data_IF_832731384129
#
_entry.id   IF_832731384129
#
_cell.length_a   1.000
_cell.length_b   1.000
_cell.length_c   1.000
_cell.angle_alpha   90.00
_cell.angle_beta   90.00
_cell.angle_gamma   90.00
#
_symmetry.space_group_name_H-M   'P 1'
#
loop_
_entity.id
_entity.type
_entity.pdbx_description
1 polymer ?
#
# COMPACT_ATOMS: atom_id res chain seq x y z
N UNK A 1 41.56 11.16 23.77
CA UNK A 1 40.64 10.21 23.90
C UNK A 1 39.26 10.63 23.38
N UNK A 2 39.18 10.88 21.87
CA UNK A 2 37.77 11.44 21.47
C UNK A 2 36.88 10.62 21.22
N UNK A 3 35.98 10.52 21.60
CA UNK A 3 34.76 9.13 21.62
C UNK A 3 34.25 9.93 20.49
N UNK A 4 34.55 9.26 19.31
CA UNK A 4 33.23 9.61 17.93
C UNK A 4 32.32 8.78 17.94
N UNK A 5 31.14 9.37 18.17
CA UNK A 5 29.65 9.53 18.31
C UNK A 5 29.37 9.05 16.59
N UNK A 6 28.92 7.33 16.80
CA UNK A 6 28.27 7.40 14.92
C UNK A 6 27.15 8.00 15.20
N UNK A 7 26.81 8.33 13.98
CA UNK A 7 25.07 8.97 13.58
C UNK A 7 24.44 7.75 13.55
N UNK A 8 23.13 8.34 13.93
CA UNK A 8 22.33 7.41 13.89
C UNK A 8 21.42 6.76 12.56
N UNK A 9 21.70 5.65 12.50
CA UNK A 9 21.20 5.14 11.33
C UNK A 9 19.46 5.37 10.60
N UNK A 10 19.73 6.42 9.60
CA UNK A 10 19.11 7.21 8.93
C UNK A 10 18.32 5.78 8.55
N UNK A 11 16.74 5.91 8.74
CA UNK A 11 15.37 4.69 8.10
C UNK A 11 15.22 5.68 6.14
N UNK A 12 16.38 4.94 5.95
CA UNK A 12 15.67 5.03 4.46
C UNK A 12 15.25 4.00 3.39
N UNK A 13 14.56 3.89 2.81
CA UNK A 13 13.47 3.54 2.04
C UNK A 13 12.35 2.69 2.51
N UNK A 14 11.16 3.59 2.06
CA UNK A 14 9.56 2.93 2.28
C UNK A 14 9.69 1.57 1.25
N UNK A 15 10.14 2.10 0.09
CA UNK A 15 9.50 1.19 -1.50
C UNK A 15 10.15 0.05 -1.33
N UNK A 16 10.41 -1.42 -0.44
CA UNK A 16 10.73 -2.53 -0.22
C UNK A 16 10.17 -3.25 0.26
N UNK A 17 8.88 -2.67 0.61
CA UNK A 17 7.85 -3.88 1.54
C UNK A 17 6.51 -3.93 0.27
N UNK A 18 6.42 -3.26 -0.68
CA UNK A 18 5.17 -3.98 -1.16
C UNK A 18 5.20 -5.16 -1.34
N UNK A 19 5.70 -6.08 -1.58
CA UNK A 19 5.72 -7.68 -2.06
C UNK A 19 6.06 -8.83 -1.03
N UNK A 20 6.07 -7.88 0.61
CA UNK A 20 5.97 -8.82 1.40
C UNK A 20 4.51 -9.32 1.57
N UNK A 21 4.28 -10.74 1.61
CA UNK A 21 2.95 -11.62 1.33
C UNK A 21 2.18 -10.67 2.73
N UNK A 22 1.15 -10.30 2.00
CA UNK A 22 -0.23 -9.70 3.53
C UNK A 22 -0.90 -11.00 4.08
N UNK A 23 -0.20 -12.32 4.11
CA UNK A 23 -0.42 -13.43 4.77
C UNK A 23 0.31 -13.50 5.97
N UNK A 24 1.68 -12.97 6.66
CA UNK A 24 2.51 -12.80 7.28
C UNK A 24 1.75 -11.82 8.46
N UNK A 25 1.54 -10.48 7.90
CA UNK A 25 1.03 -9.68 8.55
C UNK A 25 -0.30 -9.52 9.59
N UNK A 26 -1.34 -10.62 9.07
CA UNK A 26 -2.26 -11.19 9.64
C UNK A 26 -2.04 -12.06 10.80
N UNK A 27 -0.51 -12.55 10.77
CA UNK A 27 -0.47 -13.59 11.83
C UNK A 27 0.14 -13.15 12.76
N UNK A 28 0.46 -11.74 12.44
CA UNK A 28 1.32 -11.37 13.58
C UNK A 28 0.44 -10.18 14.42
N UNK A 29 -0.82 -9.76 13.96
CA UNK A 29 -1.59 -8.99 14.32
C UNK A 29 -2.62 -9.42 15.20
N UNK A 30 -2.94 -10.96 15.11
CA UNK A 30 -3.90 -12.10 15.77
C UNK A 30 -3.02 -12.54 16.73
N UNK A 31 -1.53 -12.33 16.84
CA UNK A 31 -0.75 -13.03 18.28
C UNK A 31 -0.50 -11.69 19.42
N UNK A 32 -0.73 -10.51 18.69
CA UNK A 32 -0.61 -9.26 19.56
C UNK A 32 -1.76 -9.02 20.27
N UNK A 33 -2.78 -9.26 19.57
CA UNK A 33 -4.34 -9.68 20.12
C UNK A 33 -4.41 -10.16 21.47
N UNK A 34 -3.97 -11.30 20.97
CA UNK A 34 -4.21 -12.51 22.09
C UNK A 34 -3.16 -11.99 23.53
N UNK A 35 -2.18 -11.36 23.19
CA UNK A 35 -1.09 -11.55 24.32
C UNK A 35 -1.91 -10.00 25.23
N UNK A 36 -2.42 -9.19 24.62
CA UNK A 36 -2.57 -7.87 25.58
C UNK A 36 -4.03 -8.10 26.08
N UNK A 37 -4.52 -9.54 25.15
CA UNK A 37 -5.98 -9.56 26.54
C UNK A 37 -5.41 -10.78 27.39
N UNK A 38 -4.82 -11.31 27.30
CA UNK A 38 -4.36 -12.26 29.19
C UNK A 38 -3.69 -10.98 29.75
N UNK A 39 -2.95 -10.05 29.46
CA UNK A 39 -1.74 -9.08 30.15
C UNK A 39 -3.30 -8.40 31.27
N UNK A 40 -4.43 -8.17 30.61
CA UNK A 40 -5.66 -7.30 31.14
C UNK A 40 -6.38 -8.19 32.21
N UNK A 41 -6.16 -9.61 32.37
CA UNK A 41 -6.95 -10.01 33.09
C UNK A 41 -6.24 -10.89 34.55
N UNK A 42 -4.85 -10.46 34.58
CA UNK A 42 -3.87 -10.99 35.69
C UNK A 42 -3.27 -9.92 36.97
N UNK A 43 -3.94 -8.55 36.65
CA UNK A 43 -4.04 -7.19 37.75
C UNK A 43 -5.24 -6.37 37.89
N UNK A 44 -5.93 -7.17 39.31
CA UNK A 44 -6.49 -6.36 40.06
C UNK A 44 -7.05 -7.18 41.48
N UNK A 45 -6.26 -7.14 42.65
CA UNK A 45 -6.46 -7.66 44.01
C UNK A 45 -7.07 -6.10 44.58
N UNK A 46 -8.45 -6.52 44.50
CA UNK A 46 -9.37 -5.58 45.21
C UNK A 46 -9.03 -5.36 46.91
N UNK A 47 -9.08 -3.94 47.01
CA UNK A 47 -9.21 -3.44 48.51
C UNK A 47 -10.24 -2.09 48.58
N UNK A 48 -11.40 -2.91 49.35
CA UNK A 48 -12.09 -2.03 49.99
C UNK A 48 -11.87 -0.86 51.17
N UNK A 49 -11.93 0.16 50.56
CA UNK A 49 -12.17 1.36 51.27
C UNK A 49 -13.36 2.00 51.76
N UNK A 50 -14.26 2.29 52.99
CA UNK A 50 -14.92 2.87 53.40
C UNK A 50 -16.04 4.27 53.11
N UNK A 51 -16.84 3.63 52.04
CA UNK A 51 -17.67 5.04 51.95
C UNK A 51 -18.28 5.51 52.93
N UNK A 52 -17.56 7.13 52.98
CA UNK A 52 -18.09 7.72 53.92
C UNK A 52 -19.64 8.26 53.04
N UNK A 53 -21.17 8.40 53.79
CA UNK A 53 -22.23 8.51 53.59
C UNK A 53 -22.21 9.83 53.76
N UNK A 54 -22.73 10.60 52.47
CA UNK A 54 -23.52 11.48 51.73
C UNK A 54 -24.78 12.16 52.20
N UNK A 55 -25.00 12.44 53.24
CA UNK A 55 -26.75 13.42 52.95
C UNK A 55 -26.89 13.64 51.97
N UNK A 56 -28.11 12.78 51.38
CA UNK A 56 -29.07 13.07 50.09
C UNK A 56 -29.84 14.63 50.48
N UNK A 57 -30.04 15.67 49.93
CA UNK A 57 -31.37 16.51 50.40
C UNK A 57 -32.56 15.40 49.60
N UNK A 58 -33.48 15.60 50.43
CA UNK A 58 -34.43 15.43 49.74
C UNK A 58 -35.39 16.67 49.30
N UNK A 59 -35.21 16.07 47.97
CA UNK A 59 -36.33 16.77 47.05
C UNK A 59 -37.66 16.27 46.95
N UNK A 60 -38.44 17.50 47.61
CA UNK A 60 -40.12 16.65 47.24
C UNK A 60 -40.41 16.11 45.77
N UNK A 61 -40.93 15.10 46.05
CA UNK A 61 -41.34 14.92 45.02
C UNK A 61 -42.77 15.18 44.36
N UNK A 62 -42.88 16.05 42.93
CA UNK A 62 -43.62 16.39 42.27
C UNK A 62 -44.38 15.34 41.65
N UNK A 63 -46.11 15.43 42.28
CA UNK A 63 -46.42 14.39 41.70
C UNK A 63 -46.55 14.10 40.46
N UNK A 64 -46.33 12.90 39.68
CA UNK A 64 -46.55 12.50 38.59
C UNK A 64 -47.95 11.93 37.87
N UNK A 65 -48.51 12.79 37.72
CA UNK A 65 -49.49 12.34 37.17
C UNK A 65 -49.58 11.21 36.07
N UNK A 66 -50.57 10.00 36.69
CA UNK A 66 -50.15 8.37 36.27
C UNK A 66 -50.42 8.29 34.78
N UNK A 67 -49.28 8.04 34.29
CA UNK A 67 -48.92 7.77 32.38
C UNK A 67 -50.26 6.53 31.87
N UNK A 68 -51.06 6.45 32.11
CA UNK A 68 -52.27 5.44 31.51
C UNK A 68 -52.03 5.28 30.08
N UNK A 69 -51.21 5.22 29.66
CA UNK A 69 -50.43 4.94 28.13
C UNK A 69 -50.56 3.75 28.06
N UNK A 70 -51.36 3.01 27.16
CA UNK A 70 -51.11 1.16 27.50
C UNK A 70 -50.11 0.72 26.43
N UNK A 71 -48.83 -0.50 27.48
CA UNK A 71 -47.90 -0.63 27.08
C UNK A 71 -48.21 -0.89 25.17
N UNK A 72 -47.28 -0.34 24.77
CA UNK A 72 -46.76 -0.58 23.12
C UNK A 72 -46.86 -1.87 22.95
N UNK A 73 -47.62 -2.73 21.72
CA UNK A 73 -47.43 -4.26 21.78
C UNK A 73 -46.57 -4.58 21.18
N UNK A 74 -45.42 -5.47 22.06
CA UNK A 74 -44.48 -6.23 21.51
C UNK A 74 -44.09 -6.16 19.87
N UNK A 75 -45.20 -7.20 19.34
CA UNK A 75 -44.75 -7.99 18.21
C UNK A 75 -44.53 -6.48 16.98
N UNK A 76 -45.37 -5.16 16.62
CA UNK A 76 -45.27 -4.06 16.12
C UNK A 76 -43.71 -3.76 16.30
N UNK A 77 -43.31 -3.72 17.24
CA UNK A 77 -42.35 -2.62 17.81
C UNK A 77 -41.09 -3.59 17.38
N UNK A 78 -41.16 -4.95 17.16
CA UNK A 78 -40.19 -5.28 16.82
C UNK A 78 -39.83 -5.68 15.34
N UNK A 79 -41.36 -5.50 14.68
CA UNK A 79 -41.09 -5.61 13.61
C UNK A 79 -40.75 -4.48 12.49
N UNK A 80 -40.65 -3.64 13.58
CA UNK A 80 -40.34 -1.57 12.95
C UNK A 80 -38.61 -2.08 13.33
N UNK A 81 -37.99 -2.67 14.79
CA UNK A 81 -36.67 -2.58 14.53
C UNK A 81 -36.29 -3.47 13.25
N UNK A 82 -36.62 -4.92 12.87
CA UNK A 82 -36.09 -5.03 12.18
C UNK A 82 -36.19 -4.89 10.72
N UNK A 83 -37.04 -4.24 10.55
CA UNK A 83 -36.99 -3.40 9.15
C UNK A 83 -36.08 -2.32 8.88
N UNK A 84 -36.23 -1.60 9.99
CA UNK A 84 -35.03 -0.70 10.39
C UNK A 84 -33.93 -0.76 10.32
N UNK A 85 -33.42 -2.40 10.71
CA UNK A 85 -31.97 -2.61 11.10
C UNK A 85 -31.70 -3.19 9.08
N UNK A 86 -32.58 -4.23 8.42
CA UNK A 86 -32.76 -4.64 7.17
C UNK A 86 -32.36 -3.31 6.35
N UNK A 87 -33.02 -2.31 6.47
CA UNK A 87 -32.59 -1.15 6.03
C UNK A 87 -31.21 -0.68 6.04
N UNK A 88 -30.84 -0.56 7.54
CA UNK A 88 -29.40 -0.29 7.35
C UNK A 88 -28.63 -1.20 6.74
N UNK A 89 -28.64 -2.68 7.18
CA UNK A 89 -28.17 -3.48 6.25
C UNK A 89 -27.97 -3.23 4.66
N UNK A 90 -28.70 -3.16 4.27
CA UNK A 90 -29.04 -2.63 2.74
C UNK A 90 -28.11 -1.57 2.45
N UNK A 91 -27.90 -0.45 3.07
CA UNK A 91 -26.92 1.07 3.14
C UNK A 91 -25.81 0.49 3.12
N UNK A 92 -25.55 -0.18 4.05
CA UNK A 92 -24.07 -0.39 4.31
C UNK A 92 -23.87 -1.17 2.95
N UNK A 93 -24.21 -2.69 2.67
CA UNK A 93 -24.22 -2.95 1.57
C UNK A 93 -23.74 -2.27 0.07
N UNK A 94 -24.73 -1.31 0.49
CA UNK A 94 -24.79 -0.32 -0.97
C UNK A 94 -23.62 0.33 -1.35
N UNK A 95 -23.30 1.17 -0.01
CA UNK A 95 -22.16 1.41 0.39
C UNK A 95 -20.30 0.68 0.08
N UNK A 96 -20.56 -0.63 0.97
CA UNK A 96 -19.51 -1.27 -0.01
C UNK A 96 -19.53 -1.37 -1.67
N UNK A 97 -20.41 -1.87 -1.90
CA UNK A 97 -20.98 -1.90 -3.83
C UNK A 97 -19.98 -1.00 -4.18
N UNK A 98 -21.12 0.21 -3.81
CA UNK A 98 -20.06 1.49 -4.77
C UNK A 98 -19.02 2.37 -4.69
N UNK A 99 -18.44 1.63 -3.33
CA UNK A 99 -16.89 2.36 -3.42
C UNK A 99 -16.21 1.47 -3.67
N UNK A 100 -16.21 -0.31 -3.83
CA UNK A 100 -15.66 -0.95 -4.61
C UNK A 100 -15.16 -0.79 -6.15
N UNK A 101 -16.75 -0.09 -6.75
CA UNK A 101 -16.56 -0.24 -8.66
C UNK A 101 -15.91 1.01 -8.62
N UNK A 102 -16.38 2.13 -8.06
CA UNK A 102 -15.77 3.59 -8.13
C UNK A 102 -13.69 3.09 -8.37
N UNK A 103 -13.62 3.03 -7.35
CA UNK A 103 -11.85 2.32 -7.73
C UNK A 103 -11.51 1.56 -8.79
N UNK A 104 -12.46 0.44 -9.30
CA UNK A 104 -12.10 -0.23 -10.56
C UNK A 104 -12.33 0.90 -11.87
N UNK A 105 -13.66 1.92 -11.56
CA UNK A 105 -13.54 2.60 -12.44
C UNK A 105 -12.54 3.42 -12.70
N UNK A 106 -11.92 4.40 -12.06
CA UNK A 106 -11.04 5.15 -11.83
C UNK A 106 -9.90 4.39 -12.35
N UNK A 107 -9.75 2.98 -11.59
CA UNK A 107 -8.33 2.44 -12.40
C UNK A 107 -8.37 2.07 -13.85
N UNK A 108 -9.88 1.56 -14.35
CA UNK A 108 -9.48 1.44 -15.69
C UNK A 108 -9.35 3.17 -16.97
N UNK A 109 -9.91 4.11 -16.14
CA UNK A 109 -9.51 5.19 -16.27
C UNK A 109 -8.04 5.88 -16.58
N UNK A 110 -7.35 5.73 -15.11
CA UNK A 110 -6.23 5.59 -15.24
C UNK A 110 -5.42 4.58 -16.04
N UNK A 111 -5.64 3.71 -15.99
CA UNK A 111 -5.44 2.56 -17.14
C UNK A 111 -5.07 2.88 -18.64
N UNK A 112 -6.35 3.52 -19.20
CA UNK A 112 -6.75 4.37 -20.33
C UNK A 112 -5.56 5.07 -21.01
N UNK A 113 -5.63 6.15 -20.15
CA UNK A 113 -4.35 7.16 -19.56
C UNK A 113 -2.77 6.64 -19.88
N UNK A 114 -2.78 5.39 -19.41
CA UNK A 114 -0.82 5.20 -19.16
C UNK A 114 -0.89 5.30 -18.53
N UNK A 115 -1.70 5.55 -16.84
CA UNK A 115 -1.40 5.86 -15.67
C UNK A 115 -0.95 4.61 -15.02
N UNK A 116 -0.32 3.71 -14.99
CA UNK A 116 -0.83 2.21 -14.74
C UNK A 116 -0.30 2.64 -13.08
N UNK A 117 0.86 2.88 -12.77
CA UNK A 117 1.21 3.03 -11.37
C UNK A 117 0.06 3.50 -10.44
N UNK A 118 -0.83 4.49 -10.88
CA UNK A 118 -2.22 4.80 -10.03
C UNK A 118 -3.52 4.10 -10.32
N UNK A 119 -3.34 3.06 -11.30
CA UNK A 119 -4.49 2.11 -11.57
C UNK A 119 -4.46 1.18 -10.48
N UNK A 120 -2.86 0.91 -10.44
CA UNK A 120 -2.39 -0.22 -9.48
C UNK A 120 -2.53 0.09 -8.33
N UNK A 121 -2.66 1.45 -7.72
CA UNK A 121 -2.95 1.58 -6.21
C UNK A 121 -3.95 2.06 -5.99
N UNK A 122 -5.23 2.55 -6.93
CA UNK A 122 -6.71 2.32 -6.72
C UNK A 122 -7.14 0.68 -6.56
N UNK A 123 -6.59 -0.10 -6.78
CA UNK A 123 -6.83 -1.59 -7.18
C UNK A 123 -6.51 -2.00 -6.43
N UNK A 124 -4.82 -1.78 -5.25
CA UNK A 124 -4.65 -2.43 -4.58
C UNK A 124 -5.37 -2.25 -2.89
N UNK A 125 -5.15 -3.85 -2.39
CA UNK A 125 -5.71 -3.69 -1.05
C UNK A 125 -7.28 -4.11 -1.16
N UNK A 126 -7.59 -4.17 -2.24
CA UNK A 126 -9.09 -4.69 -2.47
C UNK A 126 -9.76 -5.88 -2.52
N UNK A 127 -10.30 -6.46 -2.42
CA UNK A 127 -10.51 -7.69 -2.31
C UNK A 127 -11.56 -8.08 -4.01
N UNK A 128 -10.50 -8.23 -4.36
CA UNK A 128 -10.84 -8.45 -6.19
C UNK A 128 -11.11 -9.97 -6.50
N UNK A 129 -12.23 -10.38 -7.67
CA UNK A 129 -12.39 -11.37 -7.94
C UNK A 129 -12.88 -11.68 -9.36
N UNK A 130 -12.62 -12.59 -9.77
CA UNK A 130 -12.82 -13.08 -11.01
C UNK A 130 -12.07 -11.74 -12.67
N UNK A 131 -12.81 -10.99 -13.56
CA UNK A 131 -12.12 -10.08 -14.31
C UNK A 131 -11.38 -8.79 -13.20
N UNK A 132 -12.43 -8.46 -12.08
CA UNK A 132 -11.37 -7.43 -11.24
C UNK A 132 -9.96 -7.98 -10.76
N UNK A 133 -10.07 -9.28 -10.76
CA UNK A 133 -8.62 -9.75 -10.23
C UNK A 133 -7.58 -9.84 -11.60
N UNK A 134 -8.05 -10.21 -12.63
CA UNK A 134 -7.21 -9.98 -13.82
C UNK A 134 -7.17 -8.70 -14.29
N UNK A 135 -7.92 -7.77 -14.49
CA UNK A 135 -7.47 -6.49 -14.34
C UNK A 135 -6.49 -5.54 -13.49
N UNK A 136 -6.08 -6.27 -12.33
CA UNK A 136 -5.27 -6.19 -11.11
C UNK A 136 -3.97 -6.68 -11.76
N UNK A 137 -4.06 -8.05 -12.47
CA UNK A 137 -2.67 -8.85 -12.87
C UNK A 137 -2.33 -7.96 -14.06
N UNK A 138 -3.00 -7.24 -14.87
CA UNK A 138 -3.21 -6.60 -16.22
C UNK A 138 -1.99 -5.46 -16.08
N UNK A 139 -2.88 -4.39 -14.69
CA UNK A 139 -2.29 -3.18 -14.73
C UNK A 139 -1.11 -3.39 -13.71
N UNK A 140 -0.89 -4.76 -12.98
CA UNK A 140 0.59 -4.99 -11.78
C UNK A 140 1.82 -5.17 -12.70
N UNK A 141 1.73 -5.57 -14.01
CA UNK A 141 2.29 -5.76 -14.53
C UNK A 141 3.01 -4.77 -15.61
N UNK A 142 1.90 -3.98 -15.93
CA UNK A 142 2.57 -2.37 -16.63
C UNK A 142 2.91 -1.76 -15.35
N UNK A 143 2.46 -1.65 -14.23
CA UNK A 143 2.72 -0.69 -13.26
C UNK A 143 4.09 -0.93 -12.32
N UNK A 144 4.85 -2.02 -12.79
CA UNK A 144 5.83 -2.87 -12.27
C UNK A 144 6.88 -2.16 -13.39
N UNK A 145 6.96 -1.52 -14.44
CA UNK A 145 8.05 -0.72 -15.27
C UNK A 145 7.74 0.07 -15.09
N UNK A 146 6.37 0.79 -15.21
CA UNK A 146 6.35 2.26 -14.96
C UNK A 146 6.85 2.52 -13.66
N UNK A 147 6.93 2.14 -12.51
CA UNK A 147 7.18 2.26 -11.51
C UNK A 147 8.88 2.65 -11.50
N UNK A 148 9.55 1.83 -12.24
CA UNK A 148 11.19 1.98 -12.42
C UNK A 148 11.29 3.01 -13.23
N UNK A 149 10.73 3.61 -13.76
CA UNK A 149 10.87 4.94 -15.15
C UNK A 149 10.47 5.89 -14.38
N UNK A 150 9.36 6.08 -13.92
CA UNK A 150 9.45 7.35 -12.47
C UNK A 150 10.46 7.22 -11.23
N UNK A 151 10.77 6.38 -11.18
CA UNK A 151 11.62 6.29 -9.68
C UNK A 151 12.99 6.82 -10.50
N UNK A 152 13.41 6.56 -11.21
CA UNK A 152 14.70 6.88 -12.26
C UNK A 152 14.33 8.47 -12.63
N UNK A 153 13.45 9.36 -12.92
CA UNK A 153 13.26 10.31 -13.10
C UNK A 153 13.35 10.95 -11.63
N UNK A 154 12.69 10.59 -10.64
CA UNK A 154 13.42 11.32 -9.29
C UNK A 154 14.53 11.17 -8.55
N UNK A 155 15.11 10.25 -8.76
CA UNK A 155 16.37 10.12 -8.69
C UNK A 155 17.67 10.63 -9.62
N UNK A 156 17.60 10.91 -10.66
CA UNK A 156 17.69 11.73 -11.01
C UNK A 156 17.70 13.14 -10.90
N UNK A 157 16.50 13.46 -10.79
CA UNK A 157 16.22 14.91 -9.84
C UNK A 157 16.46 14.76 -8.68
N UNK A 158 17.33 14.44 -8.06
CA UNK A 158 17.90 14.31 -7.00
C UNK A 158 19.13 13.69 -6.86
N UNK A 159 20.28 14.01 -8.32
CA UNK A 159 21.74 13.62 -8.56
C UNK A 159 21.80 12.54 -8.08
N UNK A 160 21.54 11.69 -7.59
CA UNK A 160 21.47 9.68 -7.39
C UNK A 160 21.92 9.13 -8.38
N UNK A 161 22.74 9.22 -9.46
CA UNK A 161 22.89 8.65 -10.57
C UNK A 161 23.16 7.40 -10.62
N UNK A 162 23.60 6.87 -9.63
CA UNK A 162 24.10 4.87 -9.41
C UNK A 162 22.62 4.43 -9.27
N UNK A 163 21.80 5.34 -8.37
CA UNK A 163 20.14 4.39 -7.84
C UNK A 163 19.61 5.03 -9.16
N UNK A 164 19.41 5.86 -10.33
CA UNK A 164 18.55 6.23 -11.00
C UNK A 164 19.19 5.00 -12.29
N UNK A 165 20.48 5.20 -12.83
CA UNK A 165 21.05 3.95 -13.59
C UNK A 165 20.34 2.50 -12.77
N UNK A 166 19.95 1.90 -11.49
CA UNK A 166 19.55 0.62 -11.16
C UNK A 166 17.85 0.70 -11.43
N UNK A 167 17.50 1.91 -11.37
CA UNK A 167 16.31 1.60 -11.57
C UNK A 167 15.49 1.27 -13.03
N UNK A 168 16.56 2.24 -13.73
CA UNK A 168 16.56 1.33 -15.43
C UNK A 168 16.87 0.24 -15.63
N UNK A 169 17.80 -0.23 -15.34
CA UNK A 169 18.47 -1.68 -15.27
C UNK A 169 17.51 -2.81 -14.73
N UNK A 170 16.82 -2.21 -13.45
CA UNK A 170 15.77 -3.30 -12.98
C UNK A 170 14.12 -2.90 -14.20
N UNK A 171 14.32 -1.91 -14.10
CA UNK A 171 12.81 -1.52 -15.30
C UNK A 171 12.70 -2.83 -16.52
N UNK A 172 14.18 -2.96 -16.97
CA UNK A 172 14.46 -3.84 -18.38
C UNK A 172 14.15 -5.14 -17.67
N UNK A 173 14.53 -5.26 -16.22
CA UNK A 173 14.24 -7.04 -16.26
C UNK A 173 13.18 -7.23 -15.40
N UNK A 174 11.93 -5.98 -15.13
CA UNK A 174 10.69 -5.64 -15.18
C UNK A 174 10.05 -5.99 -16.27
N UNK A 175 10.31 -5.34 -16.92
CA UNK A 175 9.71 -5.62 -18.82
C UNK A 175 10.17 -7.08 -19.33
N UNK A 176 11.29 -7.61 -19.21
CA UNK A 176 11.31 -9.09 -19.40
C UNK A 176 10.64 -10.33 -19.19
N UNK A 177 10.68 -10.15 -17.88
CA UNK A 177 9.31 -10.98 -16.90
C UNK A 177 8.26 -10.38 -17.23
N UNK A 178 7.80 -9.43 -17.85
CA UNK A 178 6.48 -8.83 -17.84
C UNK A 178 5.82 -9.20 -19.03
N UNK A 179 6.45 -9.02 -20.01
CA UNK A 179 6.02 -9.13 -21.82
C UNK A 179 5.52 -10.77 -21.50
N UNK A 180 5.51 -11.85 -21.26
CA UNK A 180 4.52 -12.91 -21.39
C UNK A 180 3.26 -12.42 -20.91
N UNK A 181 3.05 -12.16 -20.12
CA UNK A 181 1.68 -11.59 -19.38
C UNK A 181 1.20 -10.66 -19.93
N UNK A 182 2.12 -9.26 -20.38
CA UNK A 182 1.38 -8.31 -21.34
C UNK A 182 0.55 -8.73 -22.88
N UNK A 183 1.74 -10.17 -23.66
CA UNK A 183 1.10 -10.72 -24.37
C UNK A 183 -0.37 -11.20 -24.17
N UNK A 184 -0.46 -11.81 -22.91
CA UNK A 184 -1.85 -12.45 -22.90
C UNK A 184 -3.02 -11.46 -22.60
N UNK A 185 -2.62 -10.53 -21.99
CA UNK A 185 -4.03 -9.47 -22.01
C UNK A 185 -4.12 -8.45 -22.89
N UNK A 186 -3.16 -8.57 -24.31
CA UNK A 186 -3.27 -7.56 -25.48
C UNK A 186 -2.52 -6.54 -25.50
N UNK A 187 -1.86 -6.20 -24.31
CA UNK A 187 -0.79 -4.95 -23.86
C UNK A 187 0.49 -4.84 -24.37
N UNK A 188 0.61 -5.77 -25.40
CA UNK A 188 1.90 -5.96 -25.87
C UNK A 188 2.84 -4.33 -26.65
N UNK A 189 1.72 -3.61 -26.87
CA UNK A 189 2.06 -2.42 -27.25
C UNK A 189 2.19 -1.38 -26.47
N UNK A 190 1.29 -1.41 -25.40
CA UNK A 190 1.76 0.00 -24.74
C UNK A 190 3.10 -0.65 -23.38
N UNK A 191 3.31 -1.62 -23.55
CA UNK A 191 4.46 -2.77 -22.44
C UNK A 191 5.88 -2.06 -23.09
N UNK A 192 6.04 -1.86 -24.57
CA UNK A 192 6.76 -1.87 -25.48
C UNK A 192 6.99 -0.36 -25.72
N UNK A 193 5.81 0.48 -25.47
CA UNK A 193 6.11 1.68 -25.28
C UNK A 193 6.88 1.95 -23.66
N UNK A 194 6.70 1.49 -22.95
CA UNK A 194 7.37 1.69 -21.63
C UNK A 194 8.79 1.45 -21.71
N UNK A 195 9.15 0.04 -22.77
CA UNK A 195 10.52 -0.56 -22.88
C UNK A 195 10.88 1.10 -23.42
N UNK A 196 10.53 1.73 -24.44
CA UNK A 196 11.56 2.46 -25.67
C UNK A 196 11.93 3.56 -24.58
N UNK A 197 10.92 3.88 -23.38
CA UNK A 197 11.20 4.95 -22.74
C UNK A 197 12.56 5.03 -21.80
N UNK A 198 13.05 3.24 -21.43
CA UNK A 198 13.28 2.86 -20.93
C UNK A 198 14.94 2.97 -21.51
N UNK A 199 14.81 2.68 -22.85
CA UNK A 199 16.00 2.33 -23.03
C UNK A 199 16.62 3.73 -24.04
N UNK A 200 15.60 4.67 -23.98
CA UNK A 200 15.70 5.90 -24.33
C UNK A 200 16.43 6.52 -23.38
N UNK A 201 16.31 6.91 -22.21
CA UNK A 201 16.70 7.11 -21.06
C UNK A 201 18.28 6.10 -20.91
N UNK A 202 18.38 5.44 -20.72
CA UNK A 202 19.57 4.57 -20.79
C UNK A 202 21.13 4.70 -21.95
N UNK A 203 20.23 5.29 -23.50
CA UNK A 203 21.22 5.37 -24.05
C UNK A 203 21.65 7.10 -23.67
N UNK A 204 20.78 7.99 -23.90
CA UNK A 204 20.97 9.05 -23.20
C UNK A 204 21.34 9.36 -22.65
N UNK A 205 21.38 9.24 -21.30
CA UNK A 205 22.10 9.55 -19.72
C UNK A 205 23.30 8.41 -19.29
N UNK A 206 22.86 7.30 -19.84
CA UNK A 206 24.19 6.48 -19.51
C UNK A 206 24.59 6.19 -20.70
N UNK A 207 24.44 5.96 -21.81
CA UNK A 207 25.27 5.47 -23.01
C UNK A 207 25.50 4.10 -22.94
N UNK A 208 24.52 3.21 -22.77
CA UNK A 208 24.10 2.36 -22.04
C UNK A 208 23.15 1.45 -23.06
N UNK A 209 23.02 0.32 -23.68
CA UNK A 209 22.30 -0.30 -24.83
C UNK A 209 21.23 -1.15 -23.44
N UNK A 210 20.53 -1.34 -23.72
CA UNK A 210 19.60 -2.54 -23.13
C UNK A 210 19.75 -4.05 -23.09
N UNK A 211 20.79 -4.34 -23.57
CA UNK A 211 21.85 -5.89 -23.69
C UNK A 211 22.39 -5.39 -22.75
N UNK A 212 23.40 -4.35 -22.49
CA UNK A 212 24.10 -4.36 -21.35
C UNK A 212 22.88 -4.18 -20.06
N UNK A 213 22.49 -3.71 -19.57
CA UNK A 213 21.40 -3.72 -18.69
C UNK A 213 20.98 -5.29 -18.11
N UNK A 214 20.83 -5.79 -19.57
CA UNK A 214 20.19 -7.33 -19.30
C UNK A 214 21.32 -7.89 -18.37
N UNK A 215 22.46 -7.40 -18.95
CA UNK A 215 23.49 -8.32 -18.16
C UNK A 215 23.90 -8.06 -16.72
N UNK A 216 24.06 -6.82 -16.50
CA UNK A 216 23.79 -6.19 -15.26
C UNK A 216 22.32 -7.03 -14.36
N UNK A 217 21.68 -7.04 -14.95
CA UNK A 217 20.66 -7.38 -14.25
C UNK A 217 20.84 -9.15 -14.00
N UNK A 218 21.46 -9.67 -14.72
CA UNK A 218 21.51 -10.92 -14.00
C UNK A 218 22.58 -11.26 -12.95
N UNK A 219 23.06 -9.99 -12.63
CA UNK A 219 24.61 -10.45 -11.89
C UNK A 219 23.58 -10.35 -10.31
N UNK A 220 24.18 -11.70 -10.04
CA UNK A 220 23.68 -12.23 -8.68
C UNK A 220 24.12 -11.50 -7.26
N UNK A 221 25.69 -11.41 -7.49
CA UNK A 221 26.33 -10.93 -6.34
C UNK A 221 26.17 -9.10 -6.29
N UNK A 222 25.88 -8.67 -5.29
CA UNK A 222 25.35 -7.31 -4.75
C UNK A 222 26.60 -6.24 -5.07
N UNK A 223 28.09 -7.08 -5.00
CA UNK A 223 28.87 -6.19 -4.39
C UNK A 223 29.53 -6.20 -5.76
N UNK A 224 29.57 -7.30 -6.74
CA UNK A 224 30.19 -6.95 -7.89
C UNK A 224 29.37 -6.15 -8.78
N UNK A 225 27.81 -6.42 -8.48
CA UNK A 225 26.70 -5.16 -9.25
C UNK A 225 26.91 -4.04 -8.90
N UNK A 226 27.24 -3.60 -7.67
CA UNK A 226 27.32 -1.92 -7.09
C UNK A 226 28.96 -1.39 -7.86
N UNK A 227 29.99 -2.64 -8.12
CA UNK A 227 30.73 -1.98 -8.35
C UNK A 227 31.04 -1.74 -10.27
N UNK A 228 30.10 -2.51 -10.51
CA UNK A 228 29.74 -2.11 -12.03
C UNK A 228 28.90 -0.96 -12.37
N UNK A 229 27.87 -0.67 -11.58
CA UNK A 229 27.07 0.36 -11.06
C UNK A 229 28.42 1.75 -11.18
N UNK A 230 29.13 1.51 -10.36
CA UNK A 230 29.72 2.78 -10.18
C UNK A 230 30.97 3.05 -10.95
N UNK A 231 31.46 1.70 -11.76
CA UNK A 231 32.02 1.98 -13.25
C UNK A 231 31.62 2.96 -14.20
N UNK A 232 30.19 2.81 -14.57
CA UNK A 232 29.68 3.37 -15.46
C UNK A 232 29.32 4.43 -14.98
N UNK A 233 28.54 5.17 -13.60
CA UNK A 233 28.72 6.49 -13.30
C UNK A 233 29.77 7.12 -13.62
N UNK A 234 31.17 6.42 -12.71
CA UNK A 234 32.75 7.41 -13.19
C UNK A 234 33.19 7.40 -14.41
N UNK A 235 32.65 6.28 -15.73
CA UNK A 235 33.11 6.72 -16.97
C UNK A 235 32.20 8.03 -16.99
N UNK A 236 31.35 7.92 -16.77
CA UNK A 236 30.44 9.12 -17.24
C UNK A 236 30.34 10.59 -16.76
N UNK A 237 31.37 10.48 -15.94
CA UNK A 237 31.63 12.10 -14.92
C UNK A 237 30.65 12.31 -14.27
N UNK A 238 29.49 11.40 -14.18
CA UNK A 238 28.05 12.29 -13.11
C UNK A 238 28.72 11.70 -11.70
N UNK A 239 28.18 13.09 -11.44
CA UNK A 239 28.56 12.71 -10.00
C UNK A 239 29.87 13.64 -9.09
N UNK A 240 30.46 13.96 -10.08
CA UNK A 240 31.83 14.87 -9.43
C UNK A 240 31.61 15.98 -9.38
N UNK A 241 31.40 16.43 -8.25
CA UNK A 241 31.56 18.11 -8.12
C UNK A 241 32.43 18.47 -8.32
N UNK A 242 32.44 19.72 -9.27
CA UNK A 242 34.04 20.08 -9.38
C UNK A 242 34.55 21.10 -8.06
N UNK A 243 35.78 20.76 -7.77
CA UNK A 243 35.92 21.18 -6.57
C UNK A 243 36.51 22.27 -6.93
#
# INVERSE_FOLDING_TARGET
FLMIRRPPRSTLFPYTTLFRSAKEDKKQAKKDKKKAKKEKKEKEPKEKKPRKKREKKVKEPKPEEPDNTPPLPKKPVILIFLMAFSILALVLLMMKLSGKNSYIDTAKQAMDNGEYVEAYEQLSGLNLKGNDQKLYKEVSTMAAVQEQYQAYLTLMGADKYDLALDALVRGIGRYDKGLDNAKKYGREGEMNHLKDQLEEALDQQFGMSTDDARKLYKIKDREEYSKEIQKIIQKMNLGQEEK
#
